data_IF_753023257668
#
_entry.id   IF_753023257668
#
_cell.length_a   1.000
_cell.length_b   1.000
_cell.length_c   1.000
_cell.angle_alpha   90.00
_cell.angle_beta   90.00
_cell.angle_gamma   90.00
#
_symmetry.space_group_name_H-M   'P 1'
#
loop_
_entity.id
_entity.type
_entity.pdbx_description
1 polymer ?
#
# COMPACT_ATOMS: atom_id res chain seq x y z
N UNK A 1 -9.58 -30.50 27.56
CA UNK A 1 -9.18 -29.58 27.24
C UNK A 1 -9.97 -28.18 27.81
N UNK A 2 -11.06 -28.30 27.11
CA UNK A 2 -12.42 -26.90 27.24
C UNK A 2 -12.82 -26.89 28.87
N UNK A 3 -13.02 -27.98 29.17
CA UNK A 3 -13.95 -29.14 30.52
C UNK A 3 -12.78 -28.19 31.55
N UNK A 4 -11.39 -28.90 31.53
CA UNK A 4 -10.45 -28.43 32.97
C UNK A 4 -10.30 -26.70 32.70
N UNK A 5 -10.57 -26.41 31.46
CA UNK A 5 -10.51 -24.50 31.43
C UNK A 5 -11.61 -24.21 31.68
N UNK A 6 -12.80 -24.50 31.88
CA UNK A 6 -14.25 -24.13 32.49
C UNK A 6 -14.13 -23.88 34.04
N UNK A 7 -13.60 -25.06 34.14
CA UNK A 7 -13.58 -25.37 36.05
C UNK A 7 -12.30 -24.63 36.16
N UNK A 8 -10.86 -24.45 35.72
CA UNK A 8 -9.80 -23.70 36.29
C UNK A 8 -10.72 -22.18 36.34
N UNK A 9 -11.33 -21.68 35.80
CA UNK A 9 -12.19 -20.10 35.38
C UNK A 9 -13.08 -20.29 36.68
N UNK A 10 -14.02 -21.14 37.07
CA UNK A 10 -14.99 -21.19 38.03
C UNK A 10 -14.32 -21.16 39.48
N UNK A 11 -12.99 -21.83 39.83
CA UNK A 11 -12.42 -21.90 40.64
C UNK A 11 -12.15 -20.48 41.11
N UNK A 12 -11.04 -20.10 40.06
CA UNK A 12 -10.51 -18.93 40.75
C UNK A 12 -11.10 -17.83 40.86
N UNK A 13 -12.35 -17.62 39.95
CA UNK A 13 -13.52 -16.63 40.19
C UNK A 13 -14.37 -16.68 41.77
N UNK A 14 -14.68 -18.03 42.19
CA UNK A 14 -15.00 -18.29 43.73
C UNK A 14 -13.94 -18.28 44.62
N UNK A 15 -12.63 -18.26 44.36
CA UNK A 15 -11.59 -17.40 45.28
C UNK A 15 -11.10 -15.99 44.92
N UNK A 16 -11.20 -15.53 43.69
CA UNK A 16 -11.54 -13.58 44.31
C UNK A 16 -12.49 -13.09 45.05
N UNK A 17 -13.63 -13.65 44.74
CA UNK A 17 -14.56 -13.68 45.59
C UNK A 17 -14.85 -13.86 46.87
N UNK A 18 -14.24 -14.86 47.84
CA UNK A 18 -13.57 -14.91 48.92
C UNK A 18 -13.26 -14.14 49.40
N UNK A 19 -11.77 -13.76 48.90
CA UNK A 19 -11.03 -12.77 49.51
C UNK A 19 -11.49 -11.57 49.09
N UNK A 20 -11.80 -11.08 48.16
CA UNK A 20 -12.87 -9.91 47.87
C UNK A 20 -13.24 -9.13 48.51
N UNK A 21 -13.62 -9.53 49.62
CA UNK A 21 -14.79 -9.11 50.71
C UNK A 21 -14.48 -7.82 51.77
N UNK A 22 -14.79 -6.70 51.49
CA UNK A 22 -14.17 -5.49 52.87
C UNK A 22 -14.83 -5.48 53.72
N UNK A 23 -14.15 -5.82 54.87
CA UNK A 23 -14.78 -5.43 55.96
C UNK A 23 -15.23 -3.65 56.13
N UNK A 24 -16.29 -3.89 56.38
CA UNK A 24 -16.74 -2.36 56.91
C UNK A 24 -18.23 -2.74 57.71
N UNK A 25 -17.92 -1.71 58.37
CA UNK A 25 -18.98 -1.88 59.56
C UNK A 25 -20.73 -1.17 59.55
N UNK A 26 -21.53 -1.82 59.77
CA UNK A 26 -22.72 -0.87 60.61
C UNK A 26 -22.72 0.09 59.93
N UNK A 27 -24.47 -0.64 59.16
CA UNK A 27 -26.08 -0.39 58.21
C UNK A 27 -26.58 -0.55 58.38
N UNK A 28 -28.00 -0.59 58.70
CA UNK A 28 -29.10 -1.42 59.81
C UNK A 28 -29.83 -2.40 58.16
N UNK A 29 -30.39 -3.50 58.48
CA UNK A 29 -31.21 -4.30 57.87
C UNK A 29 -32.73 -3.51 57.56
N UNK A 30 -32.21 -3.71 55.96
CA UNK A 30 -33.08 -3.60 55.33
C UNK A 30 -33.10 -5.28 54.46
N UNK A 31 -34.58 -5.46 54.83
CA UNK A 31 -35.23 -6.78 54.31
C UNK A 31 -35.24 -6.59 52.65
N UNK A 32 -34.25 -7.54 51.74
CA UNK A 32 -34.32 -7.16 50.07
C UNK A 32 -35.40 -8.28 49.63
N UNK A 33 -36.40 -7.89 49.69
CA UNK A 33 -37.76 -8.42 48.52
C UNK A 33 -37.14 -9.33 47.49
N UNK A 34 -37.83 -11.03 48.07
CA UNK A 34 -38.04 -12.10 47.34
C UNK A 34 -37.66 -12.36 45.80
N UNK A 35 -38.19 -10.82 45.02
CA UNK A 35 -37.87 -10.99 43.30
C UNK A 35 -36.93 -10.97 42.97
N UNK A 36 -35.65 -10.89 43.44
CA UNK A 36 -34.31 -11.34 43.25
C UNK A 36 -33.87 -12.90 42.64
N UNK A 37 -34.72 -13.63 43.26
CA UNK A 37 -34.60 -15.26 42.96
C UNK A 37 -35.44 -16.40 41.54
N UNK A 38 -36.31 -14.52 41.02
CA UNK A 38 -36.96 -15.21 39.66
C UNK A 38 -36.12 -15.03 38.68
N UNK A 39 -35.11 -13.75 38.98
CA UNK A 39 -33.99 -13.19 37.80
C UNK A 39 -32.61 -14.40 37.73
N UNK A 40 -32.79 -14.53 38.91
CA UNK A 40 -31.53 -15.97 38.53
C UNK A 40 -31.55 -17.15 37.95
N UNK A 41 -32.89 -17.31 38.16
CA UNK A 41 -33.32 -18.75 37.96
C UNK A 41 -33.98 -18.41 36.19
N UNK A 42 -34.01 -17.57 35.54
CA UNK A 42 -34.27 -17.14 34.58
C UNK A 42 -33.09 -16.86 33.78
N UNK A 43 -31.99 -15.88 34.01
CA UNK A 43 -30.75 -16.17 33.59
C UNK A 43 -29.88 -17.42 33.51
N UNK A 44 -30.59 -18.48 34.70
CA UNK A 44 -29.75 -20.01 34.87
C UNK A 44 -30.12 -20.27 33.31
N UNK A 45 -31.71 -20.65 33.09
CA UNK A 45 -31.92 -21.72 32.15
C UNK A 45 -31.10 -20.94 30.66
N UNK A 46 -31.55 -19.61 30.62
CA UNK A 46 -30.49 -19.28 29.16
C UNK A 46 -29.57 -19.60 29.09
N UNK A 47 -28.49 -19.24 29.76
CA UNK A 47 -27.10 -20.13 29.46
C UNK A 47 -27.11 -21.67 29.34
N UNK A 48 -28.02 -22.60 30.24
CA UNK A 48 -28.13 -23.59 30.05
C UNK A 48 -28.51 -23.98 28.04
N UNK A 49 -29.08 -23.22 27.66
CA UNK A 49 -29.98 -23.60 26.19
C UNK A 49 -28.83 -22.70 25.29
N UNK A 50 -27.93 -22.20 25.98
CA UNK A 50 -26.85 -21.07 24.98
C UNK A 50 -25.69 -22.35 24.50
N UNK A 51 -25.63 -23.41 26.22
CA UNK A 51 -24.31 -24.00 26.04
C UNK A 51 -24.88 -25.46 25.13
N UNK A 52 -26.09 -25.52 24.86
CA UNK A 52 -26.17 -26.56 24.08
C UNK A 52 -26.35 -26.59 22.24
N UNK A 53 -25.79 -25.47 21.82
CA UNK A 53 -25.78 -25.31 20.45
C UNK A 53 -24.36 -25.73 20.05
N UNK A 54 -24.02 -27.19 19.91
CA UNK A 54 -22.79 -27.01 18.85
C UNK A 54 -22.79 -26.10 18.00
N UNK A 55 -21.43 -25.81 18.02
CA UNK A 55 -20.50 -24.73 17.29
C UNK A 55 -20.71 -25.57 15.50
N UNK A 56 -21.98 -25.43 15.01
CA UNK A 56 -22.16 -26.21 13.19
C UNK A 56 -21.04 -25.50 12.56
N UNK A 57 -19.80 -25.92 12.14
CA UNK A 57 -19.22 -25.34 11.45
C UNK A 57 -19.90 -26.03 9.93
N UNK A 58 -21.01 -24.83 9.76
CA UNK A 58 -21.96 -24.90 8.61
C UNK A 58 -21.50 -24.30 7.41
N UNK A 59 -21.99 -24.41 6.08
CA UNK A 59 -21.58 -23.73 5.14
C UNK A 59 -21.83 -22.03 5.12
N UNK A 60 -21.10 -21.05 4.51
CA UNK A 60 -21.53 -19.91 5.00
C UNK A 60 -22.80 -19.23 3.62
N UNK A 61 -22.41 -20.21 2.60
CA UNK A 61 -23.42 -20.18 1.16
C UNK A 61 -23.31 -21.37 0.68
N UNK A 62 -24.61 -21.45 0.79
CA UNK A 62 -25.25 -23.23 -0.32
C UNK A 62 -25.53 -23.06 -1.57
N UNK A 63 -25.04 -23.15 -2.84
CA UNK A 63 -25.56 -22.81 -3.85
C UNK A 63 -26.00 -24.71 -4.32
N UNK A 64 -26.96 -24.88 -4.52
CA UNK A 64 -27.69 -26.04 -5.60
C UNK A 64 -27.46 -26.44 -6.59
N UNK A 65 -27.33 -27.79 -7.43
CA UNK A 65 -27.49 -27.76 -8.95
C UNK A 65 -28.11 -29.38 -8.40
N UNK A 66 -28.90 -29.23 -9.58
CA UNK A 66 -29.71 -29.82 -10.38
C UNK A 66 -29.18 -30.35 -11.31
N UNK A 67 -28.54 -31.80 -11.18
CA UNK A 67 -27.67 -31.96 -12.59
C UNK A 67 -28.60 -32.77 -13.47
N UNK A 68 -28.69 -32.94 -14.86
CA UNK A 68 -29.46 -33.48 -16.05
C UNK A 68 -28.75 -34.25 -16.70
N UNK A 69 -28.44 -35.61 -16.48
CA UNK A 69 -27.71 -36.65 -17.14
C UNK A 69 -27.50 -36.15 -18.60
N UNK A 70 -26.30 -36.09 -19.01
CA UNK A 70 -25.88 -36.21 -20.67
C UNK A 70 -24.95 -36.77 -20.54
N UNK A 71 -25.22 -38.11 -21.80
CA UNK A 71 -24.30 -39.38 -22.39
C UNK A 71 -23.92 -39.80 -21.27
N UNK A 72 -24.41 -41.24 -20.99
CA UNK A 72 -24.59 -42.45 -20.53
C UNK A 72 -24.41 -43.21 -21.58
N UNK A 73 -23.18 -43.88 -20.91
CA UNK A 73 -22.50 -45.48 -21.91
C UNK A 73 -23.06 -46.61 -21.51
N UNK A 74 -24.00 -47.65 -21.66
CA UNK A 74 -23.81 -48.95 -21.25
C UNK A 74 -22.30 -49.50 -21.66
N UNK A 75 -22.17 -50.64 -21.39
CA UNK A 75 -21.01 -51.21 -21.22
C UNK A 75 -21.14 -52.42 -21.05
N UNK A 76 -21.43 -53.26 -22.32
CA UNK A 76 -22.22 -54.88 -22.50
C UNK A 76 -21.46 -55.82 -21.97
N UNK A 77 -19.98 -55.69 -21.94
CA UNK A 77 -19.18 -56.49 -21.49
C UNK A 77 -19.20 -56.58 -20.12
N UNK A 78 -19.37 -55.30 -18.91
CA UNK A 78 -19.28 -55.23 -17.72
C UNK A 78 -20.61 -55.22 -17.63
N UNK A 79 -21.59 -54.96 -18.16
CA UNK A 79 -23.33 -54.83 -17.73
C UNK A 79 -22.98 -53.31 -16.57
N UNK A 80 -22.24 -52.71 -16.46
CA UNK A 80 -22.00 -51.36 -16.23
C UNK A 80 -22.95 -50.35 -16.97
N UNK A 81 -23.69 -49.47 -16.43
CA UNK A 81 -23.77 -47.89 -17.11
C UNK A 81 -23.07 -47.09 -16.13
N UNK A 82 -22.18 -46.01 -17.15
CA UNK A 82 -21.34 -45.04 -17.22
C UNK A 82 -22.05 -43.93 -17.43
N UNK A 83 -22.59 -43.20 -16.35
CA UNK A 83 -23.02 -41.85 -16.99
C UNK A 83 -22.30 -40.74 -17.00
N UNK A 84 -21.95 -39.80 -17.74
CA UNK A 84 -20.74 -38.47 -17.35
C UNK A 84 -21.82 -37.49 -17.18
N UNK A 85 -21.27 -36.45 -16.41
CA UNK A 85 -22.16 -35.14 -16.10
C UNK A 85 -20.83 -33.96 -16.43
N UNK A 86 -21.56 -33.22 -17.48
CA UNK A 86 -20.53 -32.01 -17.96
C UNK A 86 -21.41 -30.43 -17.83
N UNK A 87 -21.61 -30.19 -16.81
CA UNK A 87 -21.93 -28.98 -16.40
C UNK A 87 -21.20 -28.01 -15.80
N UNK A 88 -21.25 -27.17 -16.28
CA UNK A 88 -20.59 -25.81 -15.22
C UNK A 88 -21.26 -24.99 -14.38
N UNK A 89 -20.93 -23.98 -13.33
CA UNK A 89 -21.21 -23.39 -12.60
C UNK A 89 -20.51 -22.33 -12.00
N UNK A 90 -20.76 -21.18 -11.75
CA UNK A 90 -20.13 -20.40 -10.95
C UNK A 90 -20.70 -20.08 -9.86
N UNK A 91 -19.29 -20.04 -8.85
CA UNK A 91 -19.66 -20.09 -7.28
C UNK A 91 -18.78 -18.65 -6.63
N UNK A 92 -19.44 -18.39 -6.04
CA UNK A 92 -19.32 -17.15 -4.84
C UNK A 92 -18.21 -17.55 -4.22
N UNK A 93 -17.03 -17.23 -4.32
CA UNK A 93 -15.97 -17.65 -2.88
C UNK A 93 -16.00 -16.58 -1.84
N UNK A 94 -16.49 -16.94 -0.91
CA UNK A 94 -16.30 -15.73 0.73
C UNK A 94 -15.02 -15.45 0.98
N UNK A 95 -15.35 -14.35 1.67
CA UNK A 95 -13.69 -14.13 2.15
C UNK A 95 -12.97 -14.75 3.04
N UNK A 96 -11.79 -14.83 3.83
CA UNK A 96 -11.15 -15.76 4.38
C UNK A 96 -11.44 -16.29 5.56
N UNK A 97 -10.72 -17.51 5.52
CA UNK A 97 -11.81 -18.61 6.25
C UNK A 97 -13.21 -18.64 6.66
N UNK A 98 -13.43 -18.24 5.31
CA UNK A 98 -15.60 -18.45 5.09
C UNK A 98 -15.58 -20.15 3.89
N UNK A 99 -16.37 -20.64 4.11
CA UNK A 99 -16.98 -21.96 3.51
C UNK A 99 -17.96 -21.73 2.72
N UNK A 100 -17.64 -21.35 0.79
CA UNK A 100 -18.75 -21.69 -0.34
C UNK A 100 -19.00 -23.38 -0.13
N UNK A 101 -20.11 -23.54 0.01
CA UNK A 101 -20.83 -25.25 -0.67
C UNK A 101 -21.33 -24.94 -1.56
N UNK A 102 -20.99 -25.90 -2.40
CA UNK A 102 -21.87 -26.19 -3.64
C UNK A 102 -22.37 -27.89 -3.50
N UNK A 103 -23.95 -27.93 -3.06
CA UNK A 103 -24.83 -29.57 -3.27
C UNK A 103 -25.42 -29.71 -4.53
N UNK A 104 -24.53 -30.88 -4.70
CA UNK A 104 -25.08 -31.29 -5.93
C UNK A 104 -25.62 -32.15 -6.10
N UNK A 105 -26.97 -32.45 -6.49
CA UNK A 105 -27.94 -33.63 -6.42
C UNK A 105 -28.17 -33.93 -7.73
N UNK A 106 -28.13 -35.32 -7.77
CA UNK A 106 -28.14 -36.42 -8.91
C UNK A 106 -29.61 -36.83 -9.25
N UNK A 107 -29.82 -37.06 -10.51
CA UNK A 107 -31.41 -38.29 -10.72
C UNK A 107 -31.21 -39.52 -9.80
N UNK A 108 -30.48 -39.95 -9.96
CA UNK A 108 -29.72 -41.27 -9.45
C UNK A 108 -29.96 -41.50 -7.60
N UNK A 109 -30.53 -40.63 -7.06
CA UNK A 109 -30.84 -40.36 -5.74
C UNK A 109 -29.49 -40.01 -4.62
N UNK A 110 -28.25 -39.51 -5.40
CA UNK A 110 -26.46 -39.59 -4.89
C UNK A 110 -27.10 -37.81 -4.84
N UNK A 111 -26.69 -37.35 -3.49
CA UNK A 111 -26.03 -36.11 -3.25
C UNK A 111 -24.96 -35.59 -2.25
N UNK A 112 -24.53 -35.14 -3.56
CA UNK A 112 -22.87 -34.62 -2.80
C UNK A 112 -22.56 -33.28 -2.70
N UNK A 113 -21.65 -32.97 -1.67
CA UNK A 113 -21.49 -31.79 -1.23
C UNK A 113 -20.13 -31.31 -1.29
N UNK A 114 -19.81 -30.45 -2.24
CA UNK A 114 -18.33 -29.73 -2.09
C UNK A 114 -18.00 -28.67 -1.55
N UNK A 115 -17.20 -28.46 -0.92
CA UNK A 115 -17.17 -27.41 -0.01
C UNK A 115 -15.60 -26.66 -0.38
N UNK A 116 -15.15 -25.61 -0.22
CA UNK A 116 -14.60 -24.68 -0.53
C UNK A 116 -14.52 -23.78 0.53
N UNK A 117 -12.99 -24.03 0.73
CA UNK A 117 -13.01 -23.00 2.71
C UNK A 117 -11.50 -21.95 1.72
N UNK A 118 -11.76 -20.89 1.86
CA UNK A 118 -10.65 -19.63 1.16
C UNK A 118 -9.94 -19.75 2.43
N UNK A 119 -8.96 -19.87 2.02
CA UNK A 119 -7.35 -19.61 3.12
C UNK A 119 -7.36 -18.11 2.75
N UNK A 120 -6.82 -17.72 1.80
CA UNK A 120 -6.01 -16.61 1.45
C UNK A 120 -6.16 -16.12 0.33
N UNK A 121 -6.31 -14.42 -0.10
CA UNK A 121 -6.36 -14.35 -1.41
C UNK A 121 -5.33 -13.34 -1.47
N UNK A 122 -4.04 -13.98 -2.69
CA UNK A 122 -2.85 -13.06 -2.55
C UNK A 122 -2.98 -11.96 -3.78
N UNK A 123 -2.61 -10.67 -3.91
CA UNK A 123 -2.22 -9.92 -4.57
C UNK A 123 -1.30 -9.78 -4.89
N UNK A 124 -0.45 -9.84 -6.21
CA UNK A 124 0.78 -10.05 -6.90
C UNK A 124 0.64 -8.74 -7.37
N UNK A 125 1.49 -7.67 -7.01
CA UNK A 125 2.12 -6.30 -8.00
C UNK A 125 2.42 -6.68 -9.54
N UNK A 126 1.92 -6.59 -10.55
CA UNK A 126 2.51 -6.80 -11.49
C UNK A 126 3.56 -5.17 -11.93
N UNK A 127 4.60 -4.98 -11.22
CA UNK A 127 5.54 -3.82 -10.79
C UNK A 127 5.98 -3.53 -12.32
N UNK A 128 5.41 -2.14 -12.64
CA UNK A 128 5.93 -1.28 -13.35
C UNK A 128 6.97 -0.22 -13.00
N UNK A 129 7.95 -0.41 -13.49
CA UNK A 129 9.28 0.50 -13.37
C UNK A 129 8.87 1.95 -14.10
N UNK A 130 9.27 2.60 -12.76
CA UNK A 130 8.67 4.60 -13.19
C UNK A 130 10.16 4.84 -13.50
N UNK A 131 11.03 5.78 -12.35
CA UNK A 131 12.08 6.17 -12.31
C UNK A 131 13.15 5.66 -11.07
N UNK A 132 14.10 6.47 -10.89
CA UNK A 132 15.01 6.25 -9.24
C UNK A 132 14.93 7.84 -8.71
N UNK A 133 15.01 8.12 -7.88
CA UNK A 133 15.11 9.24 -6.83
C UNK A 133 16.07 9.16 -5.55
N UNK A 134 16.54 10.19 -5.18
CA UNK A 134 17.27 10.47 -3.65
C UNK A 134 16.80 11.61 -3.00
N UNK A 135 17.39 11.25 -1.97
CA UNK A 135 16.79 12.36 -1.01
C UNK A 135 18.23 13.67 -1.31
N UNK A 136 17.27 14.28 -1.45
CA UNK A 136 18.51 15.85 -1.48
C UNK A 136 17.87 17.07 -0.38
N UNK A 137 18.71 18.44 -0.34
CA UNK A 137 18.55 19.01 -0.36
C UNK A 137 18.72 20.19 -1.31
N UNK A 138 17.94 21.52 -1.02
CA UNK A 138 17.90 22.42 -2.05
C UNK A 138 19.12 23.58 -1.55
N UNK A 139 20.13 24.07 -2.61
CA UNK A 139 20.99 25.40 -1.89
C UNK A 139 20.60 26.12 -2.35
N UNK A 140 21.41 27.74 -2.54
CA UNK A 140 21.52 28.82 -3.20
C UNK A 140 22.93 29.19 -3.09
N UNK A 141 23.66 29.24 -4.54
CA UNK A 141 24.81 30.49 -4.19
C UNK A 141 24.58 31.88 -4.81
N UNK A 142 24.99 32.74 -4.37
CA UNK A 142 24.57 34.09 -5.30
C UNK A 142 26.02 34.98 -5.02
N UNK A 143 26.40 35.63 -5.91
CA UNK A 143 27.86 36.34 -6.90
C UNK A 143 27.33 37.47 -6.98
N UNK A 144 27.58 38.81 -6.17
CA UNK A 144 27.40 40.36 -6.76
C UNK A 144 28.37 40.46 -7.53
N UNK A 145 28.54 41.00 -8.46
CA UNK A 145 29.48 41.59 -9.70
C UNK A 145 28.87 42.94 -10.18
N UNK A 146 30.27 44.05 -9.84
CA UNK A 146 29.45 45.34 -10.34
C UNK A 146 29.92 44.93 -12.14
N UNK A 147 29.35 46.46 -12.49
CA UNK A 147 29.30 46.27 -14.22
C UNK A 147 30.77 46.60 -14.85
N UNK A 148 30.97 46.00 -15.98
CA UNK A 148 32.05 45.69 -16.38
C UNK A 148 33.21 45.60 -15.39
N UNK A 149 32.98 44.66 -14.62
CA UNK A 149 34.22 43.59 -13.15
C UNK A 149 35.25 42.98 -14.55
N UNK A 150 36.20 43.25 -14.44
CA UNK A 150 37.65 42.23 -14.52
C UNK A 150 37.17 40.85 -14.64
N UNK A 151 37.31 39.46 -15.55
CA UNK A 151 37.07 38.78 -15.59
C UNK A 151 35.53 37.93 -14.63
N UNK A 152 34.42 39.06 -15.24
CA UNK A 152 32.92 38.71 -14.72
C UNK A 152 32.63 38.61 -15.92
N UNK A 153 31.31 37.84 -16.07
CA UNK A 153 30.18 37.65 -17.28
C UNK A 153 28.98 39.01 -17.05
N UNK A 154 29.06 39.91 -15.83
CA UNK A 154 28.77 40.90 -15.80
C UNK A 154 29.34 41.88 -17.25
N UNK A 155 28.71 42.29 -17.95
CA UNK A 155 29.12 43.25 -18.56
C UNK A 155 28.13 43.68 -19.66
N UNK A 156 27.50 45.16 -19.14
CA UNK A 156 26.55 45.58 -19.94
C UNK A 156 24.91 44.97 -19.80
N UNK A 157 24.65 44.39 -20.80
CA UNK A 157 23.68 43.47 -20.85
C UNK A 157 23.67 41.98 -20.95
N UNK A 158 24.30 41.46 -20.42
CA UNK A 158 24.90 39.91 -20.34
C UNK A 158 24.06 39.55 -19.28
N UNK A 159 23.36 40.14 -17.92
CA UNK A 159 22.60 39.49 -17.03
C UNK A 159 21.09 39.27 -17.64
N UNK A 160 20.76 39.84 -18.52
CA UNK A 160 19.14 39.27 -19.60
C UNK A 160 19.70 38.29 -20.30
N UNK A 161 20.69 37.74 -20.64
CA UNK A 161 21.14 36.53 -21.44
C UNK A 161 21.46 35.33 -20.61
N UNK A 162 21.21 35.36 -19.51
CA UNK A 162 21.56 34.15 -18.62
C UNK A 162 20.61 33.09 -19.17
N UNK A 163 20.83 31.92 -19.23
CA UNK A 163 19.60 30.77 -18.88
C UNK A 163 20.35 30.07 -18.18
N UNK A 164 18.37 28.97 -17.72
CA UNK A 164 18.56 28.49 -16.88
C UNK A 164 19.70 27.47 -16.50
N UNK A 165 20.13 26.96 -17.69
CA UNK A 165 21.23 25.83 -18.01
C UNK A 165 22.62 26.30 -17.95
N UNK A 166 23.30 27.66 -18.04
CA UNK A 166 24.82 28.12 -18.66
C UNK A 166 25.19 28.00 -17.31
N UNK A 167 26.52 27.83 -17.47
CA UNK A 167 28.14 27.16 -16.44
C UNK A 167 28.37 28.60 -16.47
N UNK A 168 28.29 29.62 -15.40
CA UNK A 168 28.57 30.44 -15.37
C UNK A 168 30.09 30.45 -14.39
N UNK A 169 31.14 31.09 -14.66
CA UNK A 169 32.51 31.40 -13.82
C UNK A 169 32.18 31.66 -12.67
N UNK A 170 30.97 32.46 -12.00
CA UNK A 170 30.88 33.07 -11.18
C UNK A 170 30.58 32.01 -9.93
N UNK A 171 29.97 31.38 -10.36
CA UNK A 171 29.75 29.66 -9.23
C UNK A 171 30.92 28.95 -8.62
N UNK A 172 30.79 28.13 -7.64
CA UNK A 172 31.42 27.29 -7.33
C UNK A 172 31.62 25.92 -8.00
N UNK A 173 32.58 25.01 -8.16
CA UNK A 173 32.73 24.20 -8.68
C UNK A 173 31.35 22.91 -8.77
N UNK A 174 30.96 22.99 -7.22
CA UNK A 174 30.27 22.16 -6.55
C UNK A 174 28.91 22.58 -7.31
N UNK A 175 28.61 24.23 -6.77
CA UNK A 175 27.20 24.21 -7.42
C UNK A 175 27.42 24.25 -9.20
N UNK A 176 28.14 24.17 -9.86
CA UNK A 176 28.50 24.07 -11.24
C UNK A 176 28.03 22.61 -12.00
N UNK A 177 29.14 21.80 -10.97
CA UNK A 177 28.49 20.40 -11.33
C UNK A 177 27.10 19.72 -10.67
N UNK A 178 26.74 20.36 -9.91
CA UNK A 178 25.38 19.82 -8.89
C UNK A 178 24.44 20.40 -9.75
N UNK A 179 22.93 19.51 -9.63
CA UNK A 179 21.42 19.38 -10.74
C UNK A 179 21.41 21.02 -10.29
N UNK A 180 20.83 21.55 -11.05
CA UNK A 180 20.15 22.99 -10.67
C UNK A 180 20.35 24.35 -11.30
N UNK A 181 19.56 25.53 -11.71
CA UNK A 181 19.22 26.53 -12.40
C UNK A 181 20.14 28.07 -11.82
N UNK A 182 20.92 28.05 -12.88
CA UNK A 182 21.75 29.72 -13.04
C UNK A 182 20.67 30.52 -13.31
N UNK A 183 20.60 32.06 -12.52
CA UNK A 183 19.86 32.99 -13.12
C UNK A 183 20.48 34.16 -12.61
N UNK A 184 20.38 35.11 -13.37
CA UNK A 184 20.99 36.57 -12.79
C UNK A 184 19.86 37.48 -13.44
N UNK A 185 19.60 38.19 -12.03
CA UNK A 185 19.36 39.72 -11.74
C UNK A 185 19.81 40.94 -11.62
N UNK A 186 19.41 42.03 -12.04
CA UNK A 186 19.85 43.36 -12.32
C UNK A 186 20.48 43.55 -10.57
N UNK A 187 21.43 44.27 -10.15
CA UNK A 187 22.17 44.46 -8.95
C UNK A 187 22.40 46.23 -8.89
N UNK A 188 21.98 46.56 -7.88
CA UNK A 188 22.64 47.91 -7.73
C UNK A 188 24.33 48.20 -7.80
N UNK A 189 24.56 49.42 -8.46
CA UNK A 189 26.02 50.00 -8.97
C UNK A 189 26.40 51.10 -7.57
N UNK A 190 27.50 51.85 -8.37
CA UNK A 190 28.10 52.80 -7.54
C UNK A 190 28.57 52.54 -5.87
N UNK A 191 29.39 53.45 -5.61
CA UNK A 191 30.41 52.99 -4.33
C UNK A 191 29.21 52.50 -3.22
N UNK A 192 28.37 53.27 -3.38
CA UNK A 192 27.73 52.51 -2.01
C UNK A 192 26.64 51.02 -2.03
N UNK A 193 27.30 50.54 -3.16
CA UNK A 193 27.14 48.86 -3.24
C UNK A 193 28.74 48.55 -3.46
N UNK A 194 29.97 49.32 -3.39
CA UNK A 194 31.11 48.54 -3.81
C UNK A 194 31.94 48.60 -4.97
N UNK A 195 30.78 49.38 -6.09
CA UNK A 195 31.25 49.03 -7.43
C UNK A 195 31.92 50.75 -7.87
N UNK A 196 32.53 50.74 -8.53
CA UNK A 196 33.18 52.00 -9.14
C UNK A 196 32.31 52.74 -10.11
N UNK A 197 31.93 51.84 -11.23
CA UNK A 197 30.64 52.36 -11.82
C UNK A 197 29.50 52.33 -11.21
N UNK A 198 28.49 53.97 -11.76
CA UNK A 198 27.02 53.58 -11.47
C UNK A 198 26.30 52.93 -12.11
N UNK A 199 26.56 52.33 -13.26
CA UNK A 199 26.02 51.56 -14.10
C UNK A 199 25.59 50.03 -13.09
N UNK A 200 24.01 49.40 -13.68
CA UNK A 200 23.28 48.37 -12.67
C UNK A 200 24.80 47.31 -12.87
N UNK A 201 24.87 46.59 -11.14
CA UNK A 201 25.66 45.27 -11.28
C UNK A 201 24.69 44.19 -11.99
N UNK A 202 25.19 43.36 -11.60
CA UNK A 202 24.51 41.58 -11.55
C UNK A 202 24.89 41.03 -10.75
N UNK A 203 23.70 40.14 -10.18
CA UNK A 203 23.86 39.37 -8.77
C UNK A 203 23.16 38.08 -9.47
N UNK A 204 24.44 37.00 -10.08
CA UNK A 204 24.23 35.65 -10.57
C UNK A 204 23.90 35.06 -9.47
N UNK A 205 22.78 34.33 -9.19
CA UNK A 205 22.70 33.18 -8.28
C UNK A 205 22.33 31.72 -9.41
N UNK A 206 22.57 30.75 -8.15
CA UNK A 206 22.03 29.01 -9.06
C UNK A 206 21.92 28.44 -7.88
N UNK A 207 20.28 28.08 -7.87
CA UNK A 207 19.71 27.60 -7.19
C UNK A 207 20.00 26.01 -7.65
N UNK A 208 20.24 24.77 -6.75
CA UNK A 208 21.29 23.28 -6.45
C UNK A 208 20.74 22.55 -5.77
N UNK A 209 20.57 20.91 -6.01
CA UNK A 209 20.46 20.19 -5.36
C UNK A 209 21.55 19.45 -5.11
N UNK A 210 21.63 19.36 -3.33
CA UNK A 210 22.69 18.49 -3.02
C UNK A 210 21.92 16.86 -2.47
N UNK A 211 23.44 15.66 -2.34
CA UNK A 211 22.70 14.49 -1.67
C UNK A 211 22.67 14.81 -0.24
N UNK A 212 21.21 14.47 0.20
CA UNK A 212 21.39 14.13 1.75
C UNK A 212 21.51 12.85 2.49
N UNK A 213 21.14 11.98 1.68
CA UNK A 213 21.60 10.36 1.84
C UNK A 213 22.30 9.39 0.78
N UNK A 214 22.68 8.84 1.04
CA UNK A 214 23.27 7.58 0.11
C UNK A 214 22.21 6.89 -0.50
N UNK A 215 20.50 6.67 0.01
CA UNK A 215 19.89 5.66 -0.53
C UNK A 215 19.61 6.34 -1.41
N UNK A 216 19.70 4.99 -2.49
CA UNK A 216 18.77 5.29 -3.58
C UNK A 216 17.12 4.27 -3.50
N UNK A 217 16.44 5.13 -4.29
CA UNK A 217 14.52 4.92 -4.49
C UNK A 217 14.20 4.77 -5.45
N UNK A 218 13.74 3.51 -5.95
CA UNK A 218 13.28 3.18 -7.06
C UNK A 218 11.31 3.37 -7.17
N UNK A 219 11.26 3.74 -8.23
CA UNK A 219 9.63 4.49 -7.89
C UNK A 219 8.74 4.04 -8.85
N UNK A 220 8.03 3.40 -9.00
CA UNK A 220 6.77 2.80 -10.26
C UNK A 220 5.25 2.97 -9.38
N UNK A 221 4.62 1.88 -10.56
CA UNK A 221 3.26 1.67 -10.12
C UNK A 221 2.77 0.29 -10.25
N UNK A 222 2.19 -0.15 -10.13
CA UNK A 222 1.06 -1.40 -10.09
C UNK A 222 0.28 -1.22 -11.25
N UNK A 223 -0.28 -1.39 -12.54
CA UNK A 223 -1.05 -0.90 -13.46
C UNK A 223 -1.92 -2.20 -12.99
N UNK A 224 -1.47 -3.24 -12.81
CA UNK A 224 -2.43 -4.97 -12.96
C UNK A 224 -1.64 -5.20 -11.87
N UNK A 225 -2.72 -6.45 -10.92
CA UNK A 225 -3.04 -7.24 -9.92
C UNK A 225 -3.06 -8.71 -10.52
N UNK A 226 -2.13 -9.54 -10.19
CA UNK A 226 -2.25 -11.11 -10.56
C UNK A 226 -2.84 -11.22 -8.80
N UNK A 227 -3.68 -11.78 -9.22
CA UNK A 227 -4.58 -12.44 -7.89
C UNK A 227 -4.49 -14.21 -7.55
N UNK A 228 -4.20 -14.74 -6.51
CA UNK A 228 -3.87 -16.39 -6.53
C UNK A 228 -4.91 -16.09 -4.82
N UNK A 229 -5.63 -17.06 -5.29
CA UNK A 229 -6.79 -17.64 -3.87
C UNK A 229 -5.71 -18.89 -3.89
N UNK A 230 -5.82 -19.24 -2.16
CA UNK A 230 -5.48 -20.36 -1.84
C UNK A 230 -6.85 -21.15 -1.12
N UNK A 231 -7.58 -22.16 -1.67
CA UNK A 231 -8.81 -22.45 -0.96
C UNK A 231 -8.09 -24.15 -0.71
N UNK A 232 -9.18 -24.85 0.40
CA UNK A 232 -9.35 -25.73 0.98
C UNK A 232 -10.56 -26.30 -0.24
N UNK A 233 -10.17 -27.66 -0.72
CA UNK A 233 -11.26 -28.21 -1.52
C UNK A 233 -11.55 -29.54 -0.68
N UNK A 234 -12.93 -29.99 -0.63
CA UNK A 234 -13.38 -30.67 -0.07
C UNK A 234 -14.19 -31.41 -0.75
N UNK A 235 -14.32 -32.14 -1.06
CA UNK A 235 -14.92 -33.42 -2.38
C UNK A 235 -15.18 -35.02 -1.17
N UNK A 236 -16.35 -35.30 -0.96
CA UNK A 236 -16.77 -36.56 0.02
C UNK A 236 -16.11 -36.70 0.57
N UNK A 237 -15.44 -35.89 1.64
CA UNK A 237 -14.74 -35.84 3.02
C UNK A 237 -13.32 -35.62 2.72
N UNK A 238 -12.70 -35.94 1.41
CA UNK A 238 -11.50 -35.60 0.87
C UNK A 238 -11.04 -34.43 0.93
N UNK A 239 -10.03 -33.82 1.67
CA UNK A 239 -9.38 -32.59 1.55
C UNK A 239 -8.04 -32.31 0.29
N UNK A 240 -8.23 -31.43 -0.51
CA UNK A 240 -7.18 -30.90 -0.83
C UNK A 240 -7.17 -29.71 -1.17
N UNK A 241 -5.88 -29.18 -1.14
CA UNK A 241 -5.43 -27.66 -1.18
C UNK A 241 -5.23 -27.42 -2.86
N UNK A 242 -6.05 -26.02 -2.93
CA UNK A 242 -5.72 -26.01 -4.48
C UNK A 242 -5.55 -23.86 -4.21
N UNK A 243 -4.54 -23.87 -5.63
CA UNK A 243 -4.14 -22.34 -5.51
C UNK A 243 -4.97 -22.12 -7.01
N UNK A 244 -5.56 -21.19 -7.15
CA UNK A 244 -6.69 -20.64 -8.19
C UNK A 244 -6.08 -19.34 -8.38
N UNK A 245 -5.59 -19.24 -9.96
CA UNK A 245 -5.21 -18.86 -10.49
C UNK A 245 -6.23 -17.66 -11.42
N UNK A 246 -6.47 -16.62 -11.26
CA UNK A 246 -7.33 -15.55 -12.48
C UNK A 246 -7.03 -16.70 -13.60
N UNK A 247 -8.48 -16.43 -14.24
CA UNK A 247 -8.61 -17.34 -15.57
C UNK A 247 -7.65 -18.73 -16.01
N UNK A 248 -7.14 -19.23 -15.12
CA UNK A 248 -6.51 -20.22 -15.30
C UNK A 248 -6.87 -21.48 -14.55
N UNK A 249 -7.37 -22.62 -15.45
CA UNK A 249 -7.76 -23.70 -14.80
C UNK A 249 -6.68 -24.44 -14.32
N UNK A 250 -7.59 -25.40 -13.27
CA UNK A 250 -6.56 -26.29 -12.60
C UNK A 250 -7.52 -27.06 -12.17
N UNK A 251 -6.58 -28.34 -12.68
CA UNK A 251 -7.55 -30.11 -12.60
C UNK A 251 -7.27 -30.39 -11.43
N UNK A 252 -8.27 -31.11 -11.24
CA UNK A 252 -8.60 -32.27 -9.81
C UNK A 252 -9.58 -32.96 -9.90
N UNK A 253 -9.21 -34.45 -9.66
CA UNK A 253 -9.40 -35.49 -10.60
C UNK A 253 -10.16 -35.33 -11.91
N UNK A 254 -11.77 -35.41 -12.03
CA UNK A 254 -11.83 -34.96 -13.09
C UNK A 254 -13.18 -33.59 -13.26
N UNK A 255 -12.63 -32.94 -12.26
CA UNK A 255 -13.04 -31.73 -11.97
C UNK A 255 -12.36 -30.74 -12.85
N UNK A 256 -12.96 -29.44 -13.01
CA UNK A 256 -11.93 -28.32 -13.49
C UNK A 256 -12.45 -26.93 -12.79
N UNK A 257 -11.62 -26.33 -11.77
CA UNK A 257 -11.49 -25.26 -10.94
C UNK A 257 -10.99 -23.76 -12.00
N UNK A 258 -11.27 -23.15 -12.37
CA UNK A 258 -11.35 -21.99 -12.62
C UNK A 258 -11.82 -20.46 -11.87
N UNK A 259 -10.61 -19.83 -11.71
CA UNK A 259 -11.16 -18.45 -10.89
C UNK A 259 -11.68 -17.53 -11.83
N UNK A 260 -12.95 -17.11 -11.91
CA UNK A 260 -13.56 -16.17 -12.93
C UNK A 260 -13.06 -14.58 -12.40
N UNK A 261 -13.66 -14.10 -11.55
CA UNK A 261 -13.63 -12.98 -10.87
C UNK A 261 -13.34 -12.77 -9.73
N UNK A 262 -13.20 -11.50 -9.13
CA UNK A 262 -13.24 -11.20 -7.53
C UNK A 262 -13.68 -9.81 -7.47
N UNK A 263 -14.40 -9.87 -6.64
CA UNK A 263 -14.89 -8.38 -6.32
C UNK A 263 -14.34 -7.48 -5.15
N UNK A 264 -13.28 -7.13 -5.43
CA UNK A 264 -12.67 -6.67 -4.02
C UNK A 264 -13.59 -5.36 -3.58
N UNK A 265 -13.47 -5.36 -2.42
CA UNK A 265 -13.92 -3.46 -1.52
C UNK A 265 -13.24 -2.91 -2.40
N UNK A 266 -13.89 -1.86 -2.76
CA UNK A 266 -12.94 -0.60 -2.68
C UNK A 266 -11.85 0.17 -2.24
N UNK A 267 -10.79 -0.97 -1.84
CA UNK A 267 -10.00 -0.29 -0.95
C UNK A 267 -8.98 0.48 -2.21
N UNK A 268 -8.43 1.49 -1.02
CA UNK A 268 -7.13 3.08 -1.84
C UNK A 268 -6.15 2.32 -2.60
N UNK A 269 -5.36 1.26 -1.41
CA UNK A 269 -4.93 0.70 -1.79
C UNK A 269 -4.64 -0.08 -3.72
N UNK A 270 -5.82 -0.13 -4.15
CA UNK A 270 -6.06 -1.11 -5.46
C UNK A 270 -5.74 0.32 -6.38
N UNK A 271 -6.47 1.81 -6.00
CA UNK A 271 -6.52 2.56 -6.87
C UNK A 271 -5.20 3.46 -7.10
N UNK A 272 -4.64 3.12 -8.15
CA UNK A 272 -3.06 3.27 -8.50
C UNK A 272 -2.28 3.91 -7.55
N UNK A 273 -1.77 2.96 -6.14
CA UNK A 273 -0.66 3.28 -5.29
C UNK A 273 0.97 3.64 -6.36
N UNK A 274 1.62 4.51 -6.02
CA UNK A 274 2.79 4.37 -6.27
C UNK A 274 3.66 3.43 -5.87
N UNK A 275 4.51 2.74 -5.20
CA UNK A 275 5.38 1.80 -5.04
C UNK A 275 6.72 2.35 -5.04
N UNK A 276 7.25 2.59 -3.79
CA UNK A 276 8.33 3.01 -3.41
C UNK A 276 9.55 1.70 -3.03
N UNK A 277 10.76 1.75 -3.71
CA UNK A 277 11.48 0.38 -3.31
C UNK A 277 12.72 0.96 -2.63
N UNK A 278 13.35 0.60 -1.76
CA UNK A 278 14.51 1.29 -1.44
C UNK A 278 15.11 -0.17 -0.43
N UNK A 279 16.51 -0.76 -1.14
CA UNK A 279 16.76 -2.25 -0.86
C UNK A 279 15.96 -3.05 -0.90
N UNK A 280 15.74 -4.14 0.65
CA UNK A 280 14.20 -4.89 0.56
C UNK A 280 13.07 -4.18 1.12
N UNK A 281 13.42 -2.89 1.48
CA UNK A 281 12.31 -2.61 1.88
C UNK A 281 11.16 -1.59 0.79
N UNK A 282 9.89 -1.90 0.84
CA UNK A 282 9.13 -1.66 0.10
C UNK A 282 7.84 -0.49 1.04
N UNK A 283 7.10 1.13 0.05
CA UNK A 283 6.33 1.20 0.32
C UNK A 283 5.28 1.59 -0.44
N UNK A 284 4.04 2.21 -0.42
CA UNK A 284 2.91 2.64 -1.09
C UNK A 284 2.86 3.85 -0.23
N UNK A 285 2.63 4.96 -1.98
CA UNK A 285 2.08 6.63 -1.32
C UNK A 285 1.30 6.46 -2.84
N UNK A 286 0.53 7.19 -2.42
CA UNK A 286 -0.46 7.96 -3.47
C UNK A 286 0.09 9.85 -3.88
N UNK A 287 1.47 9.81 -3.32
CA UNK A 287 1.31 11.33 -3.03
C UNK A 287 2.91 11.39 -3.84
N UNK A 288 3.24 10.47 -5.07
CA UNK A 288 4.57 10.65 -5.79
C UNK A 288 3.89 11.36 -7.20
N UNK A 289 5.52 11.93 -7.84
CA UNK A 289 5.04 12.15 -8.85
C UNK A 289 5.28 11.19 -10.09
N UNK A 290 4.36 11.49 -10.96
CA UNK A 290 4.39 10.58 -12.48
C UNK A 290 5.63 10.83 -12.99
N UNK A 291 6.47 9.53 -13.34
CA UNK A 291 7.16 9.38 -14.57
C UNK A 291 7.45 10.70 -15.80
N UNK A 292 8.95 11.41 -15.64
CA UNK A 292 8.86 12.31 -16.46
C UNK A 292 8.28 13.40 -16.24
N UNK A 293 6.98 13.65 -15.09
CA UNK A 293 6.45 14.12 -14.51
C UNK A 293 6.73 14.71 -13.34
N UNK A 294 7.79 15.38 -13.27
CA UNK A 294 7.73 15.59 -11.62
C UNK A 294 6.72 17.04 -11.25
N UNK A 295 5.85 17.07 -10.23
CA UNK A 295 5.61 18.21 -9.60
C UNK A 295 5.73 18.77 -8.44
N UNK A 296 5.85 19.83 -8.14
CA UNK A 296 6.81 20.85 -7.15
C UNK A 296 5.39 20.06 -5.96
N UNK A 297 7.00 19.97 -4.68
CA UNK A 297 5.66 19.59 -3.20
C UNK A 297 5.30 18.34 -3.33
N UNK A 298 5.52 17.19 -4.39
CA UNK A 298 5.23 15.77 -4.02
C UNK A 298 6.57 15.21 -4.04
N UNK A 299 5.98 13.68 -3.58
CA UNK A 299 7.12 12.51 -3.13
C UNK A 299 8.27 12.82 -4.86
N UNK A 300 9.35 12.39 -4.92
CA UNK A 300 9.66 12.27 -6.31
C UNK A 300 9.75 13.53 -7.64
N UNK A 301 9.79 14.51 -7.04
CA UNK A 301 9.76 16.10 -7.55
C UNK A 301 11.24 15.73 -8.54
N UNK A 302 11.95 15.17 -7.99
CA UNK A 302 13.86 15.25 -8.19
C UNK A 302 13.66 13.75 -8.84
N UNK A 303 14.47 13.82 -10.51
CA UNK A 303 13.96 12.03 -10.87
C UNK A 303 14.87 11.90 -11.86
N UNK A 304 15.63 10.46 -11.56
CA UNK A 304 16.59 10.15 -12.41
C UNK A 304 15.84 9.25 -13.66
N UNK A 305 16.97 8.76 -14.37
CA UNK A 305 16.62 7.89 -15.40
C UNK A 305 17.05 6.40 -15.67
N UNK A 306 18.27 6.58 -14.80
CA UNK A 306 18.24 5.04 -14.30
C UNK A 306 18.80 5.39 -13.01
N UNK A 307 19.02 3.93 -12.33
CA UNK A 307 20.08 3.37 -11.21
C UNK A 307 21.46 4.50 -11.19
N UNK A 308 22.23 4.35 -11.88
CA UNK A 308 23.40 5.04 -11.96
C UNK A 308 23.65 6.44 -12.41
N UNK A 309 22.61 6.99 -12.67
CA UNK A 309 22.46 8.97 -12.83
C UNK A 309 21.78 8.82 -11.46
N UNK A 310 21.16 8.16 -11.09
CA UNK A 310 21.10 8.13 -9.30
C UNK A 310 21.81 8.44 -8.41
N UNK A 311 23.11 7.64 -8.47
CA UNK A 311 24.39 6.86 -7.75
C UNK A 311 25.46 8.35 -8.72
N UNK A 312 24.94 8.70 -9.79
CA UNK A 312 25.99 10.20 -9.79
C UNK A 312 25.31 11.04 -9.65
N UNK A 313 24.30 11.28 -9.36
CA UNK A 313 22.95 12.68 -8.39
C UNK A 313 22.98 13.31 -9.58
N UNK A 314 23.09 12.51 -11.19
CA UNK A 314 22.85 13.23 -12.51
C UNK A 314 21.59 13.40 -12.61
N UNK A 315 20.48 13.88 -11.19
CA UNK A 315 18.86 13.69 -11.42
C UNK A 315 18.54 15.40 -12.09
N UNK A 316 16.44 15.94 -12.60
CA UNK A 316 16.32 16.76 -12.23
C UNK A 316 15.10 17.13 -12.05
N UNK A 317 15.07 18.34 -11.26
CA UNK A 317 13.44 18.99 -11.01
C UNK A 317 13.01 19.83 -11.57
N UNK A 318 12.00 20.21 -11.43
CA UNK A 318 11.20 21.31 -11.87
C UNK A 318 11.80 22.65 -11.43
N UNK A 319 11.74 23.86 -12.71
CA UNK A 319 12.90 25.04 -11.84
C UNK A 319 11.68 25.83 -10.69
N UNK A 320 10.03 25.44 -11.07
CA UNK A 320 9.21 25.82 -10.43
C UNK A 320 8.80 25.12 -8.79
N UNK A 321 10.23 24.26 -8.57
CA UNK A 321 10.38 23.90 -7.55
C UNK A 321 10.26 24.82 -6.25
N UNK A 322 11.15 25.76 -6.56
CA UNK A 322 11.12 26.91 -5.53
C UNK A 322 11.24 27.97 -5.87
N UNK A 323 10.23 28.75 -4.90
CA UNK A 323 10.27 30.23 -5.13
C UNK A 323 11.68 31.14 -4.83
N UNK A 324 12.14 31.84 -5.15
CA UNK A 324 13.63 32.83 -5.36
C UNK A 324 13.34 33.85 -5.14
N UNK A 325 13.32 34.93 -4.14
CA UNK A 325 13.38 36.55 -4.06
C UNK A 325 15.36 36.93 -3.46
N UNK A 326 15.65 37.56 -5.17
CA UNK A 326 16.62 38.02 -5.45
C UNK A 326 16.80 39.38 -4.84
N UNK A 327 17.93 39.46 -4.49
CA UNK A 327 18.29 41.19 -3.28
C UNK A 327 19.52 41.72 -4.21
N UNK A 328 20.24 42.64 -3.96
CA UNK A 328 21.29 43.02 -4.54
C UNK A 328 22.23 42.49 -4.36
N UNK A 329 22.54 41.75 -3.25
CA UNK A 329 23.65 40.97 -2.83
C UNK A 329 23.50 39.58 -2.21
N UNK A 330 22.27 38.86 -2.41
CA UNK A 330 21.77 37.47 -1.92
C UNK A 330 20.46 37.39 -2.32
N UNK A 331 20.68 35.72 -2.65
CA UNK A 331 19.49 35.76 -3.40
C UNK A 331 19.15 34.17 -2.15
N UNK A 332 17.81 34.76 -1.64
CA UNK A 332 16.80 33.78 -0.48
C UNK A 332 15.69 32.71 -1.41
N UNK A 333 15.60 31.82 -1.49
CA UNK A 333 14.73 30.67 -2.19
C UNK A 333 14.22 29.55 -0.55
N UNK A 334 12.97 29.50 -1.15
CA UNK A 334 11.94 28.67 -0.63
C UNK A 334 11.65 27.76 -1.52
N UNK A 335 11.78 26.21 -1.01
CA UNK A 335 11.82 25.00 -2.13
C UNK A 335 10.45 24.25 -1.13
N UNK A 336 9.46 23.82 -1.69
CA UNK A 336 8.54 22.29 -1.52
C UNK A 336 8.45 21.62 -2.41
N UNK A 337 9.19 20.48 -1.69
CA UNK A 337 9.43 18.96 -1.75
C UNK A 337 9.14 17.86 -0.66
N UNK A 338 8.93 16.83 -0.90
CA UNK A 338 9.45 16.18 -0.11
C UNK A 338 10.01 14.76 -0.56
N UNK A 339 11.07 14.70 0.76
CA UNK A 339 12.29 13.59 0.29
C UNK A 339 11.53 12.02 0.53
N UNK A 340 12.03 11.29 -0.08
CA UNK A 340 11.50 9.52 0.33
C UNK A 340 11.51 9.22 1.66
N UNK A 341 12.74 9.11 1.82
CA UNK A 341 12.94 8.66 3.24
C UNK A 341 12.51 9.26 4.57
N UNK A 342 11.50 10.26 4.44
CA UNK A 342 10.46 11.07 5.34
C UNK A 342 8.82 10.03 5.24
N UNK A 343 8.75 9.07 5.05
CA UNK A 343 7.36 7.83 4.28
C UNK A 343 7.91 6.79 5.49
N UNK A 344 9.72 6.68 6.07
CA UNK A 344 9.88 5.52 7.02
C UNK A 344 10.45 5.98 8.47
N UNK A 345 9.82 7.54 8.19
CA UNK A 345 9.71 7.79 9.97
C UNK A 345 8.39 7.85 10.44
#
# INVERSE_FOLDING_TARGET
ILLAIHTWIWRTVRWIWTRCRPQNPRQPRYQAPHRIRRLLRTTGTIYLLFGLFPWVNGCSEVTALTASTHNCRFDEDSNVETCSLSQSIQLSLRPINETSCLRITTPLNGSYMLRLTTLQLKFKCNFKYGYHTRDFATTVESVHRCDMASNSYCQGYQCEKVSTSDDLPEFSLLARRAPGYSHCTRACGCATCGCFLCSPGCNFWRLYALPKTNNIYLIGRCPTWTITASVILEVSGKTSLIQLVAAKPVHVGNEIFTLQAISTPQVPILYQPMVIKVGTNEAITTAASDPQQPAPGSLGVFQCRSEDDARRFQCTFPHETCSCSPSDFHTKCTCNYRNPMDLWH
#
